data_IF_849675350714
#
_entry.id   IF_849675350714
#
_cell.length_a   1.000
_cell.length_b   1.000
_cell.length_c   1.000
_cell.angle_alpha   90.00
_cell.angle_beta   90.00
_cell.angle_gamma   90.00
#
_symmetry.space_group_name_H-M   'P 1'
#
loop_
_entity.id
_entity.type
_entity.pdbx_description
1 polymer ?
#
# COMPACT_ATOMS: atom_id res chain seq x y z
N UNK A 1 52.18 -83.41 -28.78
CA UNK A 1 51.29 -82.54 -28.92
C UNK A 1 51.85 -81.23 -29.28
N UNK A 2 52.07 -81.18 -30.60
CA UNK A 2 52.08 -79.97 -30.82
C UNK A 2 50.68 -78.95 -29.84
N UNK A 3 50.88 -77.99 -29.34
CA UNK A 3 50.34 -76.48 -29.79
C UNK A 3 51.36 -75.42 -29.24
N UNK A 4 50.68 -74.21 -30.52
CA UNK A 4 51.57 -73.06 -31.09
C UNK A 4 51.20 -71.76 -29.65
N UNK A 5 51.63 -70.79 -29.65
CA UNK A 5 51.02 -69.36 -29.37
C UNK A 5 52.28 -68.48 -28.60
N UNK A 6 53.00 -67.87 -28.92
CA UNK A 6 53.73 -66.32 -28.82
C UNK A 6 53.13 -65.22 -29.16
N UNK A 7 53.24 -63.69 -28.68
CA UNK A 7 53.69 -63.21 -27.71
C UNK A 7 53.12 -62.19 -27.41
N UNK A 8 53.57 -60.40 -26.23
CA UNK A 8 52.70 -59.49 -26.28
C UNK A 8 51.58 -59.28 -25.54
N UNK A 9 51.89 -58.19 -24.69
CA UNK A 9 51.72 -56.93 -24.37
C UNK A 9 51.84 -56.60 -23.28
N UNK A 10 53.42 -55.85 -22.84
CA UNK A 10 52.81 -54.84 -21.73
C UNK A 10 51.87 -53.70 -22.03
N UNK A 11 51.02 -53.19 -21.15
CA UNK A 11 50.84 -51.67 -21.31
C UNK A 11 50.81 -51.27 -19.81
N UNK A 12 52.37 -50.48 -19.93
CA UNK A 12 52.27 -49.06 -19.58
C UNK A 12 51.43 -48.08 -18.40
N UNK A 13 51.77 -47.79 -17.43
CA UNK A 13 51.35 -46.60 -16.54
C UNK A 13 50.58 -45.77 -16.74
N UNK A 14 48.95 -45.81 -16.26
CA UNK A 14 48.42 -44.87 -15.74
C UNK A 14 48.28 -44.40 -14.48
N UNK A 15 49.43 -43.81 -13.45
CA UNK A 15 49.62 -43.36 -12.66
C UNK A 15 48.67 -41.60 -12.61
N UNK A 16 47.34 -41.95 -12.50
CA UNK A 16 46.57 -41.16 -12.27
C UNK A 16 46.92 -40.24 -11.27
N UNK A 17 47.16 -38.80 -12.01
CA UNK A 17 47.71 -37.11 -11.57
C UNK A 17 46.45 -36.76 -10.64
N UNK A 18 46.33 -36.87 -9.90
CA UNK A 18 44.70 -36.52 -9.20
C UNK A 18 46.05 -34.93 -8.86
N UNK A 19 45.28 -33.95 -9.47
CA UNK A 19 45.76 -32.18 -8.97
C UNK A 19 45.63 -32.11 -7.97
N UNK A 20 46.46 -32.53 -7.02
CA UNK A 20 46.89 -32.03 -5.71
C UNK A 20 46.57 -30.53 -5.81
N UNK A 21 45.42 -30.09 -5.84
CA UNK A 21 45.44 -28.16 -5.64
C UNK A 21 46.33 -27.88 -4.53
N UNK A 22 47.41 -27.50 -4.30
CA UNK A 22 48.28 -27.16 -3.09
C UNK A 22 47.83 -25.66 -3.43
N UNK A 23 46.90 -25.47 -2.63
CA UNK A 23 46.62 -23.82 -2.48
C UNK A 23 47.90 -23.32 -2.25
N UNK A 24 48.83 -22.24 -2.33
CA UNK A 24 49.94 -21.66 -1.98
C UNK A 24 49.63 -20.93 -0.60
N UNK A 25 50.48 -21.01 0.37
CA UNK A 25 50.12 -20.42 1.66
C UNK A 25 49.75 -18.76 1.49
N UNK A 26 50.25 -18.35 0.60
CA UNK A 26 49.56 -17.06 0.56
C UNK A 26 47.93 -16.97 0.01
N UNK A 27 47.97 -17.91 -0.77
CA UNK A 27 46.23 -18.03 -1.36
C UNK A 27 45.36 -18.54 0.22
N UNK A 28 46.60 -18.87 1.31
CA UNK A 28 45.38 -19.96 2.11
C UNK A 28 45.09 -18.44 3.25
N UNK A 29 46.27 -17.28 3.16
CA UNK A 29 46.37 -15.96 4.01
C UNK A 29 44.91 -15.40 3.42
N UNK A 30 45.02 -15.42 1.82
CA UNK A 30 43.56 -14.52 1.47
C UNK A 30 42.33 -14.82 1.83
N UNK A 31 42.23 -16.54 1.77
CA UNK A 31 41.30 -16.90 1.74
C UNK A 31 40.67 -16.87 2.89
N UNK A 32 41.51 -16.69 4.19
CA UNK A 32 41.38 -17.03 5.65
C UNK A 32 40.86 -15.11 5.87
N UNK A 33 41.92 -14.19 5.25
CA UNK A 33 41.10 -13.00 5.00
C UNK A 33 39.52 -12.40 5.19
N UNK A 34 39.53 -13.02 3.39
CA UNK A 34 37.90 -12.65 2.89
C UNK A 34 37.15 -13.54 3.80
N UNK A 35 36.91 -14.90 4.07
CA UNK A 35 36.29 -16.01 5.04
C UNK A 35 35.94 -14.84 6.13
N UNK A 36 36.73 -13.97 7.35
CA UNK A 36 36.97 -13.04 7.90
C UNK A 36 35.51 -11.73 7.88
N UNK A 37 36.04 -11.58 6.73
CA UNK A 37 34.88 -10.32 5.71
C UNK A 37 33.45 -10.53 5.62
N UNK A 38 33.71 -11.93 5.33
CA UNK A 38 32.14 -12.75 5.03
C UNK A 38 31.66 -13.13 6.15
N UNK A 39 32.15 -13.60 7.02
CA UNK A 39 31.70 -13.82 8.83
C UNK A 39 31.46 -12.49 9.74
N UNK A 40 31.88 -11.08 9.26
CA UNK A 40 31.43 -9.87 10.16
C UNK A 40 30.49 -9.40 9.18
N UNK A 41 30.28 -9.48 7.79
CA UNK A 41 29.49 -8.98 6.83
C UNK A 41 27.85 -10.21 7.21
N UNK A 42 27.85 -11.55 7.55
CA UNK A 42 26.92 -12.07 7.93
C UNK A 42 26.42 -11.84 9.08
N UNK A 43 27.05 -11.68 10.05
CA UNK A 43 27.10 -10.73 11.52
C UNK A 43 26.21 -9.33 11.10
N UNK A 44 27.13 -8.49 10.71
CA UNK A 44 26.13 -7.11 10.35
C UNK A 44 24.60 -7.32 9.85
N UNK A 45 24.62 -8.19 8.92
CA UNK A 45 23.49 -8.90 8.08
C UNK A 45 22.32 -9.31 9.37
N UNK A 46 22.70 -10.09 10.31
CA UNK A 46 22.16 -10.80 11.33
C UNK A 46 21.18 -9.69 11.92
N UNK A 47 22.04 -8.57 12.26
CA UNK A 47 21.74 -7.75 13.35
C UNK A 47 20.77 -6.94 12.77
N UNK A 48 20.77 -6.56 11.83
CA UNK A 48 20.04 -5.69 10.54
C UNK A 48 18.65 -6.17 10.29
N UNK A 49 18.43 -7.97 9.71
CA UNK A 49 17.35 -8.67 9.99
C UNK A 49 16.75 -8.49 11.53
N UNK A 50 17.22 -8.36 12.48
CA UNK A 50 16.83 -8.50 13.37
C UNK A 50 16.19 -7.09 13.67
N UNK A 51 16.62 -6.31 13.63
CA UNK A 51 15.93 -5.18 13.60
C UNK A 51 14.82 -4.62 13.08
N UNK A 52 15.34 -5.06 11.62
CA UNK A 52 13.97 -4.94 10.71
C UNK A 52 12.63 -5.65 11.20
N UNK A 53 13.11 -6.95 12.06
CA UNK A 53 12.20 -7.95 12.45
C UNK A 53 10.97 -7.12 13.64
N UNK A 54 12.19 -6.58 14.42
CA UNK A 54 11.60 -5.82 15.64
C UNK A 54 10.63 -4.82 15.27
N UNK A 55 10.94 -3.60 14.36
CA UNK A 55 10.07 -3.02 13.87
C UNK A 55 8.94 -3.47 13.05
N UNK A 56 9.47 -4.82 12.74
CA UNK A 56 8.42 -5.07 11.45
C UNK A 56 7.15 -5.52 12.93
N UNK A 57 7.21 -6.24 13.59
CA UNK A 57 6.31 -6.34 14.66
C UNK A 57 5.51 -4.98 15.44
N UNK A 58 6.56 -4.34 15.81
CA UNK A 58 6.02 -2.71 16.68
C UNK A 58 4.72 -2.35 15.29
N UNK A 59 5.27 -2.09 14.16
CA UNK A 59 4.55 -1.50 13.15
C UNK A 59 3.59 -2.40 13.04
N UNK A 60 3.29 -3.63 13.01
CA UNK A 60 2.23 -4.84 12.77
C UNK A 60 1.41 -4.30 14.46
N UNK A 61 1.86 -3.91 15.73
CA UNK A 61 0.82 -4.14 17.00
C UNK A 61 0.23 -2.60 16.34
N UNK A 62 0.78 -1.91 16.14
CA UNK A 62 0.67 -0.42 15.83
C UNK A 62 -0.68 -0.08 14.91
N UNK A 63 -0.50 -0.94 13.87
CA UNK A 63 -1.52 -1.08 12.95
C UNK A 63 -2.91 -1.83 13.05
N UNK A 64 -2.96 -3.22 13.74
CA UNK A 64 -4.46 -3.07 14.08
C UNK A 64 -4.47 -2.56 15.30
N UNK A 65 -3.80 -2.06 16.13
CA UNK A 65 -4.35 -0.75 17.39
C UNK A 65 -4.81 0.55 16.25
N UNK A 66 -4.70 0.91 15.35
CA UNK A 66 -4.96 1.86 14.62
C UNK A 66 -6.90 1.92 13.59
N UNK A 67 -6.37 0.28 13.15
CA UNK A 67 -7.81 -0.03 12.77
C UNK A 67 -9.05 0.10 13.35
N UNK A 68 -8.52 -1.08 14.26
CA UNK A 68 -9.71 -1.32 15.67
C UNK A 68 -10.10 0.94 16.32
N UNK A 69 -8.95 1.36 16.37
CA UNK A 69 -9.57 2.97 16.75
C UNK A 69 -10.14 3.74 16.15
N UNK A 70 -9.87 3.27 14.72
CA UNK A 70 -10.49 3.73 13.25
C UNK A 70 -11.83 3.54 13.27
N UNK A 71 -12.22 2.38 13.51
CA UNK A 71 -13.53 1.56 13.71
C UNK A 71 -14.17 2.31 14.77
N UNK A 72 -13.69 2.63 16.13
CA UNK A 72 -14.46 3.33 17.06
C UNK A 72 -14.15 4.67 16.67
N UNK A 73 -13.85 5.57 16.06
CA UNK A 73 -13.70 6.84 16.16
C UNK A 73 -14.63 7.53 15.25
N UNK A 74 -14.94 8.74 14.87
CA UNK A 74 -15.70 9.54 13.81
C UNK A 74 -15.20 10.54 13.82
N UNK A 75 -14.88 11.13 12.42
CA UNK A 75 -14.49 12.85 12.17
C UNK A 75 -15.96 13.45 12.25
N UNK A 76 -15.41 14.19 12.74
CA UNK A 76 -16.03 15.63 12.98
C UNK A 76 -15.66 16.70 12.66
N UNK A 77 -16.54 17.63 11.37
CA UNK A 77 -16.13 18.55 9.94
C UNK A 77 -16.80 20.07 10.53
N UNK A 78 -16.40 20.96 10.06
CA UNK A 78 -16.82 22.35 10.13
C UNK A 78 -16.87 22.74 11.90
N UNK A 79 -16.23 22.22 12.52
CA UNK A 79 -16.49 23.01 13.61
C UNK A 79 -16.03 23.98 13.89
N UNK A 80 -16.10 24.41 14.92
CA UNK A 80 -16.12 26.34 14.98
C UNK A 80 -14.27 26.51 15.84
N UNK A 81 -13.83 27.06 15.02
CA UNK A 81 -12.50 27.39 15.23
C UNK A 81 -12.45 27.78 16.74
N UNK A 82 -13.10 28.48 17.95
CA UNK A 82 -13.87 28.67 19.32
C UNK A 82 -13.69 27.14 19.69
N UNK A 83 -13.57 25.99 19.56
CA UNK A 83 -14.67 24.91 20.16
C UNK A 83 -13.41 24.32 20.94
N UNK A 84 -13.82 23.89 22.27
CA UNK A 84 -13.27 23.39 23.22
C UNK A 84 -13.17 21.78 22.97
N UNK A 85 -12.03 21.04 23.48
CA UNK A 85 -12.28 19.22 23.20
C UNK A 85 -13.33 19.09 24.27
N UNK A 86 -13.41 19.53 25.61
CA UNK A 86 -15.03 19.58 26.42
C UNK A 86 -16.04 19.86 25.84
N UNK A 87 -16.23 20.87 25.17
CA UNK A 87 -17.50 21.22 24.57
C UNK A 87 -18.21 19.99 23.41
N UNK A 88 -17.26 19.71 22.54
CA UNK A 88 -17.33 18.37 21.67
C UNK A 88 -17.57 17.46 22.42
N UNK A 89 -16.79 16.80 23.63
CA UNK A 89 -17.25 16.09 24.65
C UNK A 89 -18.70 16.07 24.51
N UNK A 90 -19.36 17.56 25.25
CA UNK A 90 -20.41 17.16 25.91
C UNK A 90 -21.70 17.05 25.15
N UNK A 91 -21.16 17.72 23.66
CA UNK A 91 -22.06 17.60 22.28
C UNK A 91 -22.50 15.84 22.15
N UNK A 92 -21.16 14.53 22.54
CA UNK A 92 -21.24 13.83 21.66
C UNK A 92 -21.40 12.92 23.12
N UNK A 93 -21.51 12.87 23.95
CA UNK A 93 -22.01 12.56 25.08
C UNK A 93 -23.02 11.90 25.40
N UNK A 94 -24.22 12.42 24.63
CA UNK A 94 -25.27 12.09 24.64
C UNK A 94 -25.39 10.79 23.72
N UNK A 95 -24.36 10.50 22.95
CA UNK A 95 -24.47 8.92 21.81
C UNK A 95 -23.48 8.04 22.58
N UNK A 96 -22.53 8.21 24.13
CA UNK A 96 -21.73 7.49 24.55
C UNK A 96 -20.44 7.54 24.74
N UNK A 97 -20.04 6.31 25.87
CA UNK A 97 -18.54 6.93 26.22
C UNK A 97 -17.95 6.92 25.49
N UNK A 98 -17.36 8.36 25.88
CA UNK A 98 -15.67 8.84 24.79
C UNK A 98 -14.42 8.74 25.38
N UNK A 99 -13.77 7.97 24.90
CA UNK A 99 -12.23 7.35 25.34
C UNK A 99 -11.29 8.98 25.27
N UNK A 100 -11.45 9.49 23.94
CA UNK A 100 -10.76 10.42 23.58
C UNK A 100 -10.86 11.48 22.53
N UNK A 101 -11.07 12.95 22.98
CA UNK A 101 -11.27 13.79 21.44
C UNK A 101 -9.70 14.56 21.04
N UNK A 102 -10.05 14.72 19.72
CA UNK A 102 -8.28 15.37 19.30
C UNK A 102 -9.22 16.09 18.65
N UNK A 103 -8.81 17.65 18.37
CA UNK A 103 -8.81 19.08 17.58
C UNK A 103 -7.37 19.36 16.51
N UNK A 104 -7.61 18.78 15.49
CA UNK A 104 -6.55 18.82 14.51
C UNK A 104 -6.40 20.33 14.13
N UNK A 105 -5.37 20.83 14.56
CA UNK A 105 -4.23 21.76 14.32
C UNK A 105 -3.55 22.24 13.18
N UNK A 106 -3.59 23.07 12.65
CA UNK A 106 -2.67 23.31 10.97
C UNK A 106 -1.43 23.54 11.74
N UNK A 107 -0.40 22.56 10.97
CA UNK A 107 0.98 22.12 11.78
C UNK A 107 2.25 23.60 11.53
N UNK A 108 1.45 24.69 10.59
CA UNK A 108 2.19 25.60 10.04
C UNK A 108 1.92 26.88 11.16
N UNK A 109 0.38 26.94 11.29
CA UNK A 109 -0.40 28.42 12.02
C UNK A 109 -0.39 27.84 13.54
N UNK A 110 -0.61 26.61 13.70
CA UNK A 110 -1.38 26.19 15.27
C UNK A 110 -2.47 26.76 15.32
N UNK A 111 -3.21 27.01 13.74
CA UNK A 111 -4.60 27.64 14.33
C UNK A 111 -5.54 26.22 14.01
N UNK A 112 -6.57 26.02 14.51
CA UNK A 112 -7.21 24.99 14.69
C UNK A 112 -7.96 24.75 13.12
N UNK A 113 -7.79 23.59 12.84
CA UNK A 113 -8.53 23.37 11.21
C UNK A 113 -10.07 23.91 11.04
N UNK A 114 -10.57 23.51 11.68
CA UNK A 114 -12.35 23.06 12.29
C UNK A 114 -12.53 21.48 11.97
N UNK A 115 -11.48 21.00 12.52
CA UNK A 115 -12.42 19.15 12.40
C UNK A 115 -11.65 18.90 13.73
N UNK A 116 -11.68 17.81 14.35
CA UNK A 116 -11.95 16.86 15.17
C UNK A 116 -12.07 15.47 14.86
N UNK A 117 -11.66 14.82 15.71
CA UNK A 117 -11.62 13.37 15.97
C UNK A 117 -12.20 13.01 17.18
N UNK A 118 -13.31 12.41 17.49
CA UNK A 118 -13.72 11.37 18.53
C UNK A 118 -13.57 10.05 18.29
N UNK A 119 -13.24 9.39 19.68
CA UNK A 119 -12.67 8.00 19.75
C UNK A 119 -13.43 7.70 20.69
N UNK A 120 -14.50 7.08 20.33
CA UNK A 120 -15.38 5.81 21.52
C UNK A 120 -14.68 4.85 22.42
N UNK A 121 -15.54 4.38 23.01
CA UNK A 121 -15.08 2.87 23.72
C UNK A 121 -15.60 2.10 22.70
N UNK A 122 -16.22 2.33 22.25
CA UNK A 122 -17.13 0.91 21.88
C UNK A 122 -17.49 1.67 20.04
N UNK A 123 -17.38 0.32 19.11
CA UNK A 123 -17.46 0.55 18.06
C UNK A 123 -18.68 0.76 17.73
N UNK A 124 -19.61 0.48 18.29
CA UNK A 124 -21.15 0.36 18.08
C UNK A 124 -21.87 2.19 17.85
N UNK A 125 -21.00 2.79 19.28
CA UNK A 125 -21.29 3.86 19.56
C UNK A 125 -20.83 5.26 17.99
N UNK A 126 -20.12 4.52 17.33
CA UNK A 126 -20.35 5.54 16.26
C UNK A 126 -21.54 5.31 15.47
N UNK A 127 -22.09 4.31 15.67
CA UNK A 127 -23.81 4.50 14.40
C UNK A 127 -24.47 5.37 14.80
N UNK A 128 -24.66 5.49 16.55
CA UNK A 128 -25.20 6.96 17.23
C UNK A 128 -24.74 8.01 17.00
N UNK A 129 -23.25 8.30 17.01
CA UNK A 129 -22.80 9.56 16.36
C UNK A 129 -23.59 10.25 15.15
N UNK A 130 -23.44 9.13 14.60
CA UNK A 130 -23.88 9.49 12.61
C UNK A 130 -25.02 10.23 12.82
N UNK A 131 -25.86 9.80 13.75
CA UNK A 131 -27.55 10.04 13.54
C UNK A 131 -27.22 11.86 14.17
N UNK A 132 -26.28 12.53 14.91
CA UNK A 132 -26.01 13.88 15.10
C UNK A 132 -25.20 14.90 13.78
N UNK A 133 -25.14 13.94 12.75
CA UNK A 133 -24.81 14.46 11.16
C UNK A 133 -25.57 15.90 11.24
N UNK A 134 -25.04 17.18 10.72
CA UNK A 134 -25.64 18.36 10.25
C UNK A 134 -26.32 18.97 11.58
N UNK A 135 -26.01 18.58 12.90
CA UNK A 135 -26.45 19.01 13.92
C UNK A 135 -26.12 20.67 14.40
N UNK A 136 -26.26 21.08 14.83
CA UNK A 136 -26.32 22.74 15.06
C UNK A 136 -25.26 22.35 16.81
N UNK A 137 -23.63 22.88 16.37
CA UNK A 137 -22.98 23.36 17.37
C UNK A 137 -22.11 24.25 17.24
N UNK A 138 -22.09 25.36 18.22
CA UNK A 138 -21.75 26.98 18.49
C UNK A 138 -21.99 27.71 17.04
N UNK A 139 -23.79 27.53 16.55
CA UNK A 139 -24.18 28.16 15.82
C UNK A 139 -23.86 27.67 14.15
N UNK A 140 -23.16 26.85 13.96
CA UNK A 140 -22.62 26.18 12.76
C UNK A 140 -23.05 24.58 12.85
N UNK A 141 -23.46 24.35 11.78
CA UNK A 141 -23.87 22.85 11.34
C UNK A 141 -22.92 22.01 11.24
N UNK A 142 -22.38 20.85 11.92
CA UNK A 142 -21.42 20.18 12.07
C UNK A 142 -21.53 18.68 10.89
N UNK A 143 -20.40 18.52 10.32
CA UNK A 143 -20.60 17.42 9.32
C UNK A 143 -19.90 15.82 10.11
N UNK A 144 -20.56 15.08 10.56
CA UNK A 144 -19.99 13.62 11.17
C UNK A 144 -20.04 12.88 10.21
N UNK A 145 -18.90 12.03 10.00
CA UNK A 145 -18.47 10.69 9.27
C UNK A 145 -17.64 9.71 10.32
N UNK A 146 -17.75 8.25 9.73
CA UNK A 146 -16.88 7.36 10.52
C UNK A 146 -15.43 8.02 10.19
N UNK A 147 -14.39 7.69 11.28
CA UNK A 147 -13.31 7.80 10.76
C UNK A 147 -12.93 6.89 9.91
N UNK A 148 -11.35 7.72 8.40
CA UNK A 148 -11.15 6.24 7.94
C UNK A 148 -9.63 6.84 7.86
N UNK A 149 -8.81 5.82 7.79
CA UNK A 149 -7.32 5.65 7.45
C UNK A 149 -7.14 6.18 6.10
N UNK A 150 -6.74 7.50 5.82
CA UNK A 150 -6.48 7.73 4.91
C UNK A 150 -5.15 6.63 4.17
N UNK A 151 -5.32 6.06 3.01
CA UNK A 151 -4.43 5.14 2.27
C UNK A 151 -4.16 5.92 1.46
N UNK A 152 -2.66 5.99 1.21
CA UNK A 152 -1.93 6.82 0.23
C UNK A 152 -2.97 5.76 -1.19
N UNK A 153 -3.32 6.74 -2.53
CA UNK A 153 -3.67 5.91 -3.49
C UNK A 153 -4.73 5.51 -3.57
N UNK A 154 -5.51 5.09 -2.68
CA UNK A 154 -7.44 4.49 -2.19
C UNK A 154 -7.83 6.03 -1.71
N UNK A 155 -7.70 7.71 -2.60
CA UNK A 155 -8.75 8.48 -2.24
C UNK A 155 -10.03 7.71 -3.28
N UNK A 156 -11.35 7.97 -2.26
CA UNK A 156 -12.82 7.57 -2.87
C UNK A 156 -12.82 9.09 -3.97
N UNK A 157 -12.71 8.86 -5.19
CA UNK A 157 -13.36 9.65 -5.82
C UNK A 157 -13.71 10.85 -5.51
N UNK A 158 -12.80 12.15 -5.36
CA UNK A 158 -13.31 13.26 -5.45
C UNK A 158 -12.91 13.53 -6.83
N UNK A 159 -14.46 13.44 -7.25
CA UNK A 159 -14.94 13.41 -8.87
C UNK A 159 -13.90 14.49 -9.90
N UNK A 160 -12.81 13.65 -10.28
CA UNK A 160 -11.97 14.07 -11.61
C UNK A 160 -13.38 14.65 -12.42
N UNK A 161 -13.22 15.93 -12.79
CA UNK A 161 -13.66 16.10 -14.10
C UNK A 161 -12.43 15.47 -15.17
N UNK A 162 -12.26 14.55 -15.09
CA UNK A 162 -11.12 13.90 -16.10
C UNK A 162 -12.62 13.61 -17.47
N UNK A 163 -12.17 15.36 -18.18
CA UNK A 163 -12.71 14.95 -19.71
C UNK A 163 -12.82 13.48 -20.64
N UNK A 164 -13.67 12.80 -19.99
CA UNK A 164 -13.38 11.22 -21.14
C UNK A 164 -13.38 11.50 -22.26
N UNK A 165 -12.34 11.79 -23.24
CA UNK A 165 -11.90 12.20 -23.95
C UNK A 165 -11.22 10.26 -24.91
N UNK A 166 -12.01 9.37 -25.35
CA UNK A 166 -12.37 8.65 -25.61
C UNK A 166 -11.01 7.68 -25.73
N UNK A 167 -10.45 6.98 -25.11
CA UNK A 167 -9.22 5.64 -25.44
C UNK A 167 -9.93 4.47 -25.42
N UNK A 168 -11.34 4.41 -25.93
CA UNK A 168 -10.68 2.74 -26.49
C UNK A 168 -10.66 2.18 -27.71
N UNK A 169 -9.47 1.76 -28.30
CA UNK A 169 -9.29 0.39 -27.89
C UNK A 169 -9.88 -0.02 -29.50
N UNK A 170 -9.25 -0.42 -30.34
CA UNK A 170 -9.58 -0.97 -31.66
C UNK A 170 -8.75 -1.31 -32.45
N UNK A 171 -7.27 -1.50 -32.23
CA UNK A 171 -6.65 -2.02 -33.79
C UNK A 171 -6.59 -3.40 -33.89
N UNK A 172 -7.33 -4.16 -34.84
CA UNK A 172 -7.77 -5.32 -34.86
C UNK A 172 -8.78 -5.48 -36.60
N UNK A 173 -7.04 -5.86 -36.92
CA UNK A 173 -7.57 -5.98 -38.44
C UNK A 173 -8.17 -7.40 -38.51
N UNK A 174 -9.24 -7.61 -39.25
CA UNK A 174 -9.50 -8.25 -40.60
C UNK A 174 -10.82 -8.07 -41.77
N UNK A 175 -10.54 -8.19 -43.48
CA UNK A 175 -11.19 -7.89 -44.04
C UNK A 175 -11.60 -8.91 -44.93
N UNK A 176 -12.75 -8.64 -44.89
CA UNK A 176 -13.91 -10.13 -46.00
C UNK A 176 -15.60 -9.42 -45.77
N UNK A 177 -16.05 -9.12 -46.27
CA UNK A 177 -17.15 -9.15 -47.60
C UNK A 177 -18.45 -9.16 -46.70
N UNK A 178 -19.14 -8.58 -47.66
CA UNK A 178 -20.80 -8.78 -47.89
C UNK A 178 -21.66 -7.96 -47.59
N UNK A 179 -22.34 -7.04 -48.63
CA UNK A 179 -23.65 -6.93 -48.98
C UNK A 179 -25.27 -6.88 -47.88
N UNK A 180 -25.57 -5.63 -47.70
CA UNK A 180 -26.81 -5.53 -47.40
C UNK A 180 -27.04 -3.84 -47.25
N UNK A 181 -27.03 -2.79 -48.51
CA UNK A 181 -28.18 -3.08 -49.21
C UNK A 181 -29.43 -2.28 -48.30
N UNK A 182 -29.54 -1.26 -48.21
CA UNK A 182 -30.60 -0.35 -47.77
C UNK A 182 -30.35 1.11 -47.88
N UNK A 183 -30.82 1.57 -49.08
CA UNK A 183 -31.15 2.89 -49.47
C UNK A 183 -32.43 3.16 -48.56
N UNK A 184 -32.50 4.09 -47.46
CA UNK A 184 -33.60 5.56 -47.51
C UNK A 184 -32.54 6.72 -47.63
N UNK A 185 -32.20 7.41 -48.46
CA UNK A 185 -32.43 8.93 -48.58
C UNK A 185 -33.55 9.09 -48.44
N UNK A 186 -33.64 10.50 -47.54
CA UNK A 186 -34.65 11.53 -47.23
C UNK A 186 -33.99 12.45 -46.88
N UNK A 187 -33.71 13.67 -47.82
CA UNK A 187 -32.93 15.06 -46.81
C UNK A 187 -34.26 15.61 -46.92
N UNK A 188 -34.40 16.74 -46.41
CA UNK A 188 -34.63 17.79 -46.55
C UNK A 188 -34.55 18.78 -45.56
N UNK A 189 -33.91 20.04 -45.08
CA UNK A 189 -34.64 21.00 -44.49
C UNK A 189 -33.69 21.64 -43.25
N UNK A 190 -32.75 22.62 -43.49
CA UNK A 190 -33.35 23.85 -43.26
C UNK A 190 -34.05 24.29 -42.01
N UNK A 191 -33.41 25.32 -41.14
CA UNK A 191 -34.11 25.99 -39.92
C UNK A 191 -33.57 26.14 -38.55
N UNK A 192 -32.33 26.93 -38.17
CA UNK A 192 -32.69 28.39 -38.22
C UNK A 192 -34.16 29.08 -37.41
N UNK A 193 -33.78 28.96 -35.88
CA UNK A 193 -34.88 29.71 -35.19
C UNK A 193 -33.84 30.68 -34.22
N UNK A 194 -33.81 31.72 -33.94
CA UNK A 194 -33.58 32.42 -33.10
C UNK A 194 -34.96 32.78 -31.66
N UNK A 195 -34.71 33.01 -30.61
CA UNK A 195 -35.08 33.94 -29.72
C UNK A 195 -34.30 33.90 -28.34
#
# INVERSE_FOLDING_TARGET
MSDAGKPEEQPTAEREHEPENEMTASEEEEITAMKRRVAEMEEEAKKLREMQATLEKQSADLADDKESVDARSIFVGNVDYSASPEEIQAHFQSCGSINRVTILLDKFTGQPKGYAYVEFTEPSLVAQALVLNESLFKGRNIKVTPKRTNVPGMSRGRGGRGRGRGFFGGRGSNPRGGYRGGYRGRGRGAGFTPY
#
